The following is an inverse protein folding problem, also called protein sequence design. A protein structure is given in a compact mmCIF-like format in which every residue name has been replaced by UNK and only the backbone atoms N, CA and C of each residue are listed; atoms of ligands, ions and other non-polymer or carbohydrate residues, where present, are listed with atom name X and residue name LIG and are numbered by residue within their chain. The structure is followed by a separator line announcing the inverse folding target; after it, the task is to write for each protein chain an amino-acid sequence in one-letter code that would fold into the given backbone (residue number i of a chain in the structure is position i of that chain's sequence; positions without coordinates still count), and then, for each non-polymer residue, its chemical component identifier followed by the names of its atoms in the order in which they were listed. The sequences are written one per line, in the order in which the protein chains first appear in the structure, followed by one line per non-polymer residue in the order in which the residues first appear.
data_IF_618675774124
#
_entry.id   IF_618675774124
#
_cell.length_a   1.000
_cell.length_b   1.000
_cell.length_c   1.000
_cell.angle_alpha   90.00
_cell.angle_beta   90.00
_cell.angle_gamma   90.00
#
_symmetry.space_group_name_H-M   'P 1'
#
loop_
_entity.id
_entity.type
_entity.pdbx_description
1 polymer ?
#
# COMPACT_ATOMS: atom_id res chain seq x y z
N UNK A 1 25.24 22.74 29.53
CA UNK A 1 23.61 23.14 28.83
C UNK A 1 24.13 22.47 27.66
N UNK A 2 23.78 21.78 26.85
CA UNK A 2 23.50 21.27 25.26
C UNK A 2 22.15 21.88 24.98
N UNK A 3 22.73 22.79 23.98
CA UNK A 3 21.32 23.80 23.11
C UNK A 3 21.46 22.61 22.35
N UNK A 4 19.76 22.63 22.79
CA UNK A 4 18.84 21.60 21.84
C UNK A 4 18.42 22.81 20.36
N UNK A 5 18.52 23.11 20.09
CA UNK A 5 18.33 23.85 19.01
C UNK A 5 18.55 23.61 18.04
N UNK A 6 18.48 22.70 17.43
CA UNK A 6 18.74 21.82 15.97
C UNK A 6 17.65 21.28 14.77
N UNK A 7 17.24 22.07 14.44
CA UNK A 7 15.79 22.19 13.10
C UNK A 7 17.17 21.17 12.01
N UNK A 8 16.26 20.05 12.16
CA UNK A 8 17.09 18.95 11.40
C UNK A 8 15.91 19.49 9.64
N UNK A 9 16.67 19.64 9.06
CA UNK A 9 16.18 19.21 7.67
C UNK A 9 15.78 18.22 6.86
N UNK A 10 14.51 17.36 7.40
CA UNK A 10 14.39 16.24 6.39
C UNK A 10 13.80 16.26 5.01
N UNK A 11 14.45 16.18 4.35
CA UNK A 11 14.37 16.17 2.91
C UNK A 11 13.65 14.73 2.93
N UNK A 12 12.36 14.94 2.15
CA UNK A 12 11.75 13.45 2.30
C UNK A 12 12.23 13.20 0.81
N UNK A 13 13.17 12.38 0.61
CA UNK A 13 13.39 11.68 -0.74
C UNK A 13 11.85 11.39 -1.11
N UNK A 14 11.33 11.92 -2.32
CA UNK A 14 10.17 11.94 -2.84
C UNK A 14 10.71 10.55 -3.42
N UNK A 15 10.34 9.23 -2.48
CA UNK A 15 10.55 8.29 -3.16
C UNK A 15 9.18 8.14 -4.48
N UNK A 16 10.16 7.18 -5.17
CA UNK A 16 9.30 6.88 -6.61
C UNK A 16 7.68 6.75 -6.20
N UNK A 17 6.60 7.98 -7.01
CA UNK A 17 5.45 7.92 -6.24
C UNK A 17 4.87 6.84 -6.95
N UNK A 18 4.95 5.60 -6.07
CA UNK A 18 4.13 4.30 -6.57
C UNK A 18 2.69 4.33 -6.55
N UNK A 19 2.66 4.48 -8.55
CA UNK A 19 1.16 4.59 -8.75
C UNK A 19 0.52 3.78 -7.96
N UNK A 20 -1.12 4.61 -7.98
CA UNK A 20 -1.67 3.79 -7.27
C UNK A 20 -2.42 2.22 -8.53
N UNK A 21 -2.22 2.95 -9.47
CA UNK A 21 -2.08 1.36 -10.85
C UNK A 21 -1.14 0.04 -10.45
N UNK A 22 -0.04 0.69 -9.71
CA UNK A 22 0.89 -0.59 -9.71
C UNK A 22 0.76 -1.32 -8.81
N UNK A 23 -0.18 -0.53 -7.25
CA UNK A 23 -0.11 -0.78 -6.11
C UNK A 23 -1.60 -1.79 -6.52
N UNK A 24 -2.51 -1.36 -7.23
CA UNK A 24 -3.78 -2.26 -7.92
C UNK A 24 -3.48 -3.53 -8.99
N UNK A 25 -2.13 -3.26 -9.56
CA UNK A 25 -2.02 -4.86 -10.30
C UNK A 25 -0.87 -5.63 -9.03
N UNK A 26 -0.45 -5.41 -8.45
CA UNK A 26 0.56 -6.07 -7.22
C UNK A 26 -0.58 -7.05 -6.62
N UNK A 27 -2.02 -6.10 -6.07
CA UNK A 27 -3.40 -6.64 -5.32
C UNK A 27 -3.65 -7.45 -6.35
N UNK A 28 -4.08 -7.45 -7.46
CA UNK A 28 -4.26 -8.51 -8.59
C UNK A 28 -3.56 -9.20 -8.62
N UNK A 29 -2.81 -9.27 -8.87
CA UNK A 29 -1.46 -10.68 -8.83
C UNK A 29 -1.56 -11.52 -7.83
N UNK A 30 -1.13 -10.90 -6.60
CA UNK A 30 -1.35 -11.94 -5.10
C UNK A 30 -2.66 -12.53 -5.48
N UNK A 31 -3.60 -11.80 -5.16
CA UNK A 31 -4.98 -12.32 -5.19
C UNK A 31 -5.56 -13.77 -6.26
N UNK A 32 -5.11 -13.11 -7.47
CA UNK A 32 -5.26 -14.42 -8.72
C UNK A 32 -4.16 -15.55 -8.07
N UNK A 33 -2.90 -15.14 -7.91
CA UNK A 33 -2.05 -16.67 -7.32
C UNK A 33 -2.75 -17.08 -6.15
N UNK A 34 -3.26 -16.66 -5.25
CA UNK A 34 -4.31 -17.26 -4.16
C UNK A 34 -5.73 -18.11 -4.55
N UNK A 35 -6.06 -17.87 -5.74
CA UNK A 35 -7.40 -18.34 -6.51
C UNK A 35 -8.79 -17.37 -6.08
N UNK A 36 -8.19 -16.53 -5.18
CA UNK A 36 -9.41 -15.21 -5.13
C UNK A 36 -9.97 -14.69 -6.26
N UNK A 37 -11.33 -14.32 -6.42
CA UNK A 37 -11.45 -13.01 -7.52
C UNK A 37 -10.73 -11.78 -7.11
N UNK A 38 -10.39 -11.12 -7.72
CA UNK A 38 -8.94 -10.15 -7.68
C UNK A 38 -10.11 -8.93 -7.60
N UNK A 39 -11.17 -8.52 -8.96
CA UNK A 39 -12.34 -7.58 -8.42
C UNK A 39 -12.96 -7.75 -7.68
N UNK A 40 -13.58 -8.73 -7.53
CA UNK A 40 -14.47 -8.63 -6.57
C UNK A 40 -13.91 -8.02 -4.92
N UNK A 41 -12.68 -8.56 -4.35
CA UNK A 41 -11.93 -8.03 -3.29
C UNK A 41 -11.77 -7.00 -3.76
N UNK A 42 -10.98 -6.61 -4.52
CA UNK A 42 -11.15 -4.48 -4.73
C UNK A 42 -11.82 -4.28 -4.57
N UNK A 43 -12.96 -4.30 -4.72
CA UNK A 43 -14.33 -3.70 -4.66
C UNK A 43 -15.01 -3.80 -3.17
N UNK A 44 -14.90 -5.18 -2.81
CA UNK A 44 -15.33 -5.32 -1.70
C UNK A 44 -14.30 -4.35 -0.72
N UNK A 45 -13.27 -4.34 -0.77
CA UNK A 45 -12.13 -3.14 -0.01
C UNK A 45 -12.65 -1.73 -0.25
N UNK A 46 -13.29 -1.41 -1.70
CA UNK A 46 -13.31 0.24 -1.69
C UNK A 46 -14.69 0.55 -1.35
N UNK A 47 -15.53 -0.72 -0.99
CA UNK A 47 -17.01 -0.24 -0.01
C UNK A 47 -17.07 -0.36 0.70
N UNK A 48 -16.25 -1.28 1.81
CA UNK A 48 -16.45 -1.31 2.93
C UNK A 48 -15.10 -0.91 3.61
N UNK A 49 -14.20 -0.73 3.11
CA UNK A 49 -12.69 -0.25 3.60
C UNK A 49 -12.10 -0.99 4.32
N UNK A 50 -12.20 -2.72 4.63
CA UNK A 50 -12.06 -3.96 5.45
C UNK A 50 -10.59 -4.32 4.66
N UNK A 51 -9.66 -4.41 5.14
CA UNK A 51 -8.59 -4.73 5.00
C UNK A 51 -8.63 -6.10 4.54
N UNK A 52 -9.44 -7.57 5.22
CA UNK A 52 -9.19 -8.76 5.25
C UNK A 52 -9.93 -9.04 3.81
N UNK A 53 -10.12 -8.18 2.85
CA UNK A 53 -10.37 -8.25 1.23
C UNK A 53 -9.24 -7.85 0.16
N UNK A 54 -7.90 -7.63 1.32
CA UNK A 54 -6.99 -7.63 0.37
C UNK A 54 -5.58 -8.75 1.05
N UNK A 55 -5.36 -9.82 0.38
CA UNK A 55 -4.74 -10.99 0.99
C UNK A 55 -3.34 -10.00 1.60
N UNK A 56 -3.09 -11.03 2.17
CA UNK A 56 -1.60 -10.03 3.34
C UNK A 56 -0.40 -11.14 2.57
N UNK A 57 -0.40 -11.72 1.33
CA UNK A 57 0.02 -12.52 0.24
C UNK A 57 0.87 -11.00 -0.21
N UNK A 58 2.67 -11.15 -0.20
CA UNK A 58 3.52 -10.52 -0.85
C UNK A 58 3.44 -9.29 -0.49
N UNK A 59 3.24 -8.90 1.00
CA UNK A 59 2.80 -7.60 1.02
C UNK A 59 1.78 -6.38 0.74
N UNK A 60 1.30 -7.63 0.08
CA UNK A 60 -0.49 -6.51 -0.53
C UNK A 60 -1.34 -6.13 0.14
#
# INVERSE_FOLDING_TARGET
MQDLGNTQFFRIKNEPQVSVKDIIKDVYEALSEKGYNPVNQIVGYIMSGDPTFITSHKNA
#
